data_IF_850588134639
#
_entry.id   IF_850588134639
#
_cell.length_a   1.000
_cell.length_b   1.000
_cell.length_c   1.000
_cell.angle_alpha   90.00
_cell.angle_beta   90.00
_cell.angle_gamma   90.00
#
_symmetry.space_group_name_H-M   'P 1'
#
loop_
_entity.id
_entity.type
_entity.pdbx_description
1 polymer ?
#
# COMPACT_ATOMS: atom_id res chain seq x y z
N UNK A 1 5.92 -19.61 13.21
CA UNK A 1 6.25 -18.60 12.55
C UNK A 1 4.96 -18.14 12.41
N UNK A 2 5.59 -16.77 12.82
CA UNK A 2 4.50 -15.49 12.94
C UNK A 2 3.41 -15.39 11.75
N UNK A 3 2.44 -15.70 12.51
CA UNK A 3 1.02 -15.50 11.37
C UNK A 3 0.98 -13.91 10.77
N UNK A 4 1.06 -13.06 10.05
CA UNK A 4 1.10 -11.91 9.80
C UNK A 4 -0.35 -11.25 10.22
N UNK A 5 -0.16 -10.48 10.18
CA UNK A 5 -1.55 -8.96 10.13
C UNK A 5 -3.07 -9.58 9.67
N UNK A 6 -3.33 -10.69 9.63
CA UNK A 6 -4.57 -11.12 9.63
C UNK A 6 -5.57 -11.62 10.29
N UNK A 7 -7.07 -11.33 10.58
CA UNK A 7 -7.49 -12.05 11.45
C UNK A 7 -8.12 -13.64 10.73
N UNK A 8 -8.56 -14.29 11.67
CA UNK A 8 -9.04 -15.43 11.06
C UNK A 8 -10.45 -15.35 11.54
N UNK A 9 -11.66 -16.24 10.91
CA UNK A 9 -12.76 -16.30 11.33
C UNK A 9 -13.32 -16.00 12.71
N UNK A 10 -12.53 -17.03 13.66
CA UNK A 10 -12.75 -17.25 14.82
C UNK A 10 -11.96 -16.28 16.13
N UNK A 11 -11.38 -15.17 15.34
CA UNK A 11 -10.39 -14.70 16.47
C UNK A 11 -11.53 -13.11 17.13
N UNK A 12 -10.85 -13.06 17.90
CA UNK A 12 -11.75 -12.32 19.04
C UNK A 12 -10.70 -10.57 19.23
N UNK A 13 -10.88 -10.30 17.78
CA UNK A 13 -10.29 -8.81 17.98
C UNK A 13 -11.31 -8.15 18.93
N UNK A 14 -10.59 -6.78 19.53
CA UNK A 14 -11.60 -5.58 20.22
C UNK A 14 -11.96 -4.80 19.07
N UNK A 15 -13.36 -4.29 18.99
CA UNK A 15 -13.69 -3.27 18.07
C UNK A 15 -13.67 -2.06 18.79
N UNK A 16 -13.08 -0.86 18.41
CA UNK A 16 -12.43 0.42 18.70
C UNK A 16 -13.21 1.58 18.12
N UNK A 17 -13.87 0.95 16.76
CA UNK A 17 -14.71 1.77 16.14
C UNK A 17 -15.67 0.92 14.80
N UNK A 18 -16.34 2.25 13.82
CA UNK A 18 -16.70 1.91 12.97
C UNK A 18 -16.70 2.62 11.56
N UNK A 19 -16.19 2.44 10.53
CA UNK A 19 -16.37 3.37 9.46
C UNK A 19 -17.20 2.52 8.22
N UNK A 20 -17.93 3.06 7.47
CA UNK A 20 -19.02 2.81 6.39
C UNK A 20 -19.34 1.61 6.54
N UNK A 21 -19.96 1.29 7.62
CA UNK A 21 -20.65 0.11 8.12
C UNK A 21 -19.16 -0.70 8.35
N UNK A 22 -18.12 -0.45 8.25
CA UNK A 22 -16.91 -1.90 8.74
C UNK A 22 -16.35 -1.26 9.98
N UNK A 23 -16.10 -2.78 10.82
CA UNK A 23 -16.09 -2.60 12.17
C UNK A 23 -13.99 -2.20 11.86
N UNK A 24 -13.75 -1.22 12.86
CA UNK A 24 -12.21 -1.51 13.18
C UNK A 24 -12.18 -1.72 13.98
N UNK A 25 -10.67 -3.13 14.18
CA UNK A 25 -10.80 -3.45 15.52
C UNK A 25 -8.96 -3.65 15.42
N UNK A 26 -8.94 -4.37 16.72
CA UNK A 26 -7.52 -4.34 17.25
C UNK A 26 -6.74 -5.79 17.56
N UNK A 27 -5.89 -6.25 17.90
CA UNK A 27 -5.52 -7.16 18.11
C UNK A 27 -4.55 -7.42 19.13
N UNK A 28 -4.77 -7.17 19.85
CA UNK A 28 -3.37 -7.38 21.38
C UNK A 28 -2.93 -6.33 21.35
N UNK A 29 -1.55 -6.07 21.48
CA UNK A 29 -0.31 -5.24 21.51
C UNK A 29 -0.16 -4.39 20.06
N UNK A 30 -0.81 -5.29 18.84
CA UNK A 30 -0.58 -4.98 17.62
C UNK A 30 -1.54 -3.63 17.04
N UNK A 31 -2.35 -3.20 17.79
CA UNK A 31 -2.52 -1.78 18.02
C UNK A 31 -2.27 -0.77 18.44
N UNK A 32 -0.83 -0.75 18.87
CA UNK A 32 0.10 0.33 19.08
C UNK A 32 0.96 1.05 17.97
N UNK A 33 0.81 2.13 17.93
CA UNK A 33 1.01 3.04 16.44
C UNK A 33 2.68 2.76 16.28
N UNK A 34 3.22 1.80 16.17
CA UNK A 34 4.66 1.31 16.10
C UNK A 34 5.17 2.08 14.97
N UNK A 35 4.62 1.48 13.83
CA UNK A 35 4.53 2.17 12.31
C UNK A 35 4.91 3.88 12.36
N UNK A 36 4.33 4.62 13.16
CA UNK A 36 3.92 5.79 12.99
C UNK A 36 5.80 6.47 13.81
N UNK A 37 6.18 5.92 14.99
CA UNK A 37 6.87 5.70 15.67
C UNK A 37 8.25 5.82 14.97
N UNK A 38 8.41 4.70 14.39
CA UNK A 38 9.83 4.42 13.01
C UNK A 38 9.71 5.36 12.39
N UNK A 39 8.50 5.95 11.75
CA UNK A 39 8.65 6.58 10.41
C UNK A 39 8.99 8.24 10.84
N UNK A 40 8.25 8.43 11.99
CA UNK A 40 8.83 9.76 12.71
C UNK A 40 10.52 9.75 12.92
N UNK A 41 11.15 8.94 13.52
CA UNK A 41 12.62 8.63 13.40
C UNK A 41 13.13 8.77 12.34
N UNK A 42 12.72 7.57 10.96
CA UNK A 42 13.75 7.88 9.65
C UNK A 42 13.48 9.00 8.94
N UNK A 43 12.10 9.74 9.03
CA UNK A 43 11.43 10.68 7.89
C UNK A 43 12.41 11.50 8.64
N UNK A 44 13.01 11.43 9.97
CA UNK A 44 13.42 13.10 10.49
C UNK A 44 15.02 13.01 10.19
N UNK A 45 15.31 11.77 10.20
CA UNK A 45 16.71 11.77 9.86
C UNK A 45 16.87 11.82 8.16
N UNK A 46 15.79 11.36 7.37
CA UNK A 46 16.08 11.65 5.97
C UNK A 46 15.98 13.44 5.85
N UNK A 47 15.34 14.09 6.86
CA UNK A 47 15.08 15.21 6.30
C UNK A 47 16.57 15.96 7.13
N UNK A 48 16.84 15.75 7.94
CA UNK A 48 18.69 15.98 8.06
C UNK A 48 19.43 15.72 6.78
N UNK A 49 19.48 14.48 6.33
CA UNK A 49 20.05 14.28 5.24
C UNK A 49 19.75 15.19 4.21
N UNK A 50 18.29 15.66 3.66
CA UNK A 50 18.13 16.19 2.48
C UNK A 50 18.87 17.66 2.54
N UNK A 51 18.59 18.22 4.06
CA UNK A 51 18.32 19.74 4.56
C UNK A 51 19.33 19.42 5.72
N UNK A 52 20.48 19.87 5.38
CA UNK A 52 21.53 19.39 6.55
C UNK A 52 21.60 21.44 7.21
N UNK A 53 21.51 22.29 6.34
CA UNK A 53 21.30 23.51 6.90
C UNK A 53 20.16 23.90 7.87
N UNK A 54 19.09 22.67 8.38
CA UNK A 54 17.76 23.43 8.98
C UNK A 54 18.30 22.63 10.35
N UNK A 55 17.54 23.72 11.38
CA UNK A 55 17.79 23.32 13.19
C UNK A 55 16.65 22.06 13.31
N UNK A 56 17.50 21.86 14.38
CA UNK A 56 17.34 19.75 14.90
C UNK A 56 15.94 19.85 14.87
N UNK A 57 15.13 21.23 15.40
CA UNK A 57 13.51 21.31 15.71
C UNK A 57 12.95 21.20 14.39
N UNK A 58 13.17 21.87 13.41
CA UNK A 58 13.01 22.29 11.98
C UNK A 58 12.76 20.31 11.43
N UNK A 59 13.90 19.95 11.57
CA UNK A 59 13.61 18.55 10.94
C UNK A 59 12.97 17.26 11.96
N UNK A 60 13.09 17.72 12.91
CA UNK A 60 11.54 16.74 13.85
C UNK A 60 10.27 17.14 13.16
N UNK A 61 10.44 18.70 12.85
CA UNK A 61 8.97 19.24 12.88
C UNK A 61 8.75 18.81 11.21
N UNK A 62 9.64 18.04 10.24
CA UNK A 62 9.87 17.91 8.65
C UNK A 62 9.70 16.37 9.25
N UNK A 63 9.77 15.70 10.09
CA UNK A 63 9.68 14.11 10.07
C UNK A 63 8.33 13.75 10.91
N UNK A 64 7.44 14.52 11.60
CA UNK A 64 6.52 14.85 12.17
C UNK A 64 5.64 14.76 11.09
N UNK A 65 5.17 15.92 10.18
CA UNK A 65 4.52 15.94 9.49
C UNK A 65 4.62 15.25 8.09
N UNK A 66 6.19 14.75 7.49
CA UNK A 66 6.05 14.01 6.41
C UNK A 66 5.47 12.07 6.62
N UNK A 67 5.39 12.22 8.22
CA UNK A 67 4.95 11.00 8.85
C UNK A 67 3.39 11.19 9.17
N UNK A 68 3.04 12.05 9.49
CA UNK A 68 1.61 12.49 8.90
C UNK A 68 0.94 12.13 7.79
N UNK A 69 1.74 12.48 6.88
CA UNK A 69 1.19 12.90 5.55
C UNK A 69 1.56 10.94 4.59
N UNK A 70 2.44 10.86 5.43
CA UNK A 70 2.87 8.75 4.93
C UNK A 70 1.19 8.12 5.54
N UNK A 71 1.15 7.93 6.63
CA UNK A 71 0.34 7.11 7.48
C UNK A 71 -1.51 7.91 7.21
N UNK A 72 -1.22 9.31 7.12
CA UNK A 72 -2.62 9.64 6.43
C UNK A 72 -2.88 9.04 5.48
N UNK A 73 -2.15 9.23 4.33
CA UNK A 73 -2.24 8.89 3.17
C UNK A 73 -2.54 7.40 2.96
N UNK A 74 -1.56 6.81 3.73
CA UNK A 74 -2.07 4.80 3.95
C UNK A 74 -3.51 5.34 4.28
N UNK A 75 -4.18 5.40 5.72
CA UNK A 75 -5.50 5.21 6.34
C UNK A 75 -6.44 5.57 4.88
N UNK A 76 -6.43 6.89 4.43
CA UNK A 76 -7.21 7.32 3.11
C UNK A 76 -7.61 6.63 2.53
N UNK A 77 -6.19 5.81 1.87
CA UNK A 77 -6.33 4.64 0.42
C UNK A 77 -7.20 3.88 1.02
N UNK A 78 -7.05 3.19 2.04
CA UNK A 78 -7.82 2.08 2.50
C UNK A 78 -8.98 2.32 2.62
N UNK A 79 -9.31 3.55 3.94
CA UNK A 79 -10.81 4.08 3.06
C UNK A 79 -11.63 4.36 1.78
N UNK A 80 -11.15 4.62 1.13
CA UNK A 80 -11.22 4.67 0.00
C UNK A 80 -11.86 3.55 -0.76
N UNK A 81 -10.95 2.03 -0.43
CA UNK A 81 -11.28 0.73 -0.67
C UNK A 81 -12.62 0.31 0.62
N UNK A 82 -13.09 0.77 1.58
CA UNK A 82 -13.96 0.39 2.01
C UNK A 82 -15.32 0.87 1.84
N UNK A 83 -15.13 2.31 1.63
CA UNK A 83 -15.95 3.45 1.18
C UNK A 83 -16.82 3.06 -0.45
N UNK A 84 -16.10 2.72 -1.29
CA UNK A 84 -16.06 1.38 -2.40
C UNK A 84 -17.05 0.26 -1.92
N UNK A 85 -16.27 -0.45 -1.43
CA UNK A 85 -16.82 -1.84 -1.03
C UNK A 85 -18.21 -1.77 -0.26
N UNK A 86 -18.24 -0.68 0.24
CA UNK A 86 -19.69 -0.67 0.79
C UNK A 86 -20.47 0.08 0.09
N UNK A 87 -20.17 1.21 -0.62
CA UNK A 87 -20.64 1.53 -1.72
C UNK A 87 -22.03 0.49 -3.20
N UNK A 88 -21.27 -0.60 -3.30
CA UNK A 88 -21.28 -1.39 -4.43
C UNK A 88 -22.08 -2.87 -3.44
N UNK A 89 -22.37 -2.30 -2.64
CA UNK A 89 -23.11 -3.35 -1.76
C UNK A 89 -22.06 -5.18 -0.92
N UNK A 90 -20.71 -4.63 -1.35
CA UNK A 90 -19.92 -5.96 -0.76
C UNK A 90 -18.90 -5.08 0.01
N UNK A 91 -19.11 -4.99 1.47
CA UNK A 91 -18.25 -4.17 2.24
C UNK A 91 -17.29 -5.02 2.68
N UNK A 92 -16.23 -4.65 3.35
CA UNK A 92 -14.54 -5.37 3.73
C UNK A 92 -15.56 -6.27 5.25
N UNK A 93 -15.00 -6.79 5.37
CA UNK A 93 -15.10 -7.83 6.90
C UNK A 93 -14.89 -7.48 7.87
N UNK A 94 -13.54 -6.12 7.87
CA UNK A 94 -13.09 -6.00 9.10
C UNK A 94 -11.76 -4.67 8.33
N UNK A 95 -11.70 -3.71 8.95
CA UNK A 95 -10.15 -3.05 9.67
C UNK A 95 -9.40 -3.29 10.18
N UNK A 96 -8.64 -3.83 10.02
CA UNK A 96 -7.50 -4.13 11.36
C UNK A 96 -6.47 -3.17 10.99
N UNK A 97 -6.23 -2.29 12.16
CA UNK A 97 -5.15 -1.36 12.97
C UNK A 97 -4.11 -2.94 13.43
N UNK A 98 -2.89 -2.76 12.57
CA UNK A 98 -1.85 -3.00 12.43
C UNK A 98 -0.55 -2.15 12.80
N UNK A 99 -0.30 -2.05 14.05
CA UNK A 99 1.13 -1.33 14.56
C UNK A 99 0.98 0.29 14.11
N UNK A 100 -0.72 0.61 13.82
CA UNK A 100 -1.11 2.43 13.52
C UNK A 100 -1.43 1.92 12.29
N UNK A 101 -1.22 1.79 10.94
CA UNK A 101 -1.48 1.45 9.46
C UNK A 101 -3.15 0.84 10.19
N UNK A 102 -3.77 0.77 8.63
CA UNK A 102 -5.02 -0.20 8.60
C UNK A 102 -4.86 -1.36 7.33
N UNK A 103 -5.39 -2.42 7.86
CA UNK A 103 -5.08 -3.39 6.98
C UNK A 103 -6.97 -3.88 6.78
N UNK A 104 -6.98 -3.94 5.02
CA UNK A 104 -8.08 -4.42 4.75
C UNK A 104 -8.31 -6.21 4.90
N UNK A 105 -9.55 -6.36 5.87
CA UNK A 105 -9.72 -8.03 5.75
C UNK A 105 -10.88 -8.68 5.03
N UNK A 106 -10.51 -9.24 4.19
CA UNK A 106 -12.07 -10.24 3.62
C UNK A 106 -11.12 -11.49 3.99
N UNK A 107 -12.57 -12.42 4.45
CA UNK A 107 -12.37 -13.72 4.65
C UNK A 107 -12.71 -14.75 3.34
N UNK A 108 -13.45 -13.68 2.89
CA UNK A 108 -13.06 -14.64 1.10
C UNK A 108 -13.02 -13.52 -0.15
N UNK A 109 -11.33 -13.48 -0.13
CA UNK A 109 -11.27 -12.18 -1.46
C UNK A 109 -11.63 -13.20 -2.71
N UNK A 110 -12.01 -14.49 -2.90
CA UNK A 110 -12.17 -14.86 -4.48
C UNK A 110 -13.99 -15.36 -4.24
N UNK A 111 -14.18 -14.44 -2.85
CA UNK A 111 -16.13 -14.59 -3.22
C UNK A 111 -17.00 -14.52 -4.34
N UNK A 112 -17.33 -15.71 -5.05
CA UNK A 112 -18.10 -16.03 -6.15
C UNK A 112 -19.58 -15.24 -6.38
N UNK A 113 -20.00 -14.60 -4.97
CA UNK A 113 -20.83 -13.80 -5.02
C UNK A 113 -20.90 -12.38 -5.56
N UNK A 114 -19.53 -11.87 -5.50
CA UNK A 114 -18.79 -10.47 -5.91
C UNK A 114 -18.86 -10.55 -7.48
N UNK A 115 -19.22 -9.89 -8.10
CA UNK A 115 -18.86 -9.95 -10.00
C UNK A 115 -17.74 -9.47 -9.53
N UNK A 116 -17.37 -10.14 -11.03
CA UNK A 116 -15.56 -9.63 -11.30
C UNK A 116 -15.60 -7.81 -11.32
N UNK A 117 -16.29 -6.84 -12.36
CA UNK A 117 -16.50 -5.48 -12.21
C UNK A 117 -16.59 -5.34 -11.05
N UNK A 118 -16.97 -5.68 -9.77
CA UNK A 118 -16.70 -5.16 -8.29
C UNK A 118 -16.02 -5.23 -7.62
N UNK A 119 -15.15 -6.72 -8.23
CA UNK A 119 -13.30 -7.01 -7.27
C UNK A 119 -12.65 -5.81 -8.04
N UNK A 120 -13.11 -5.37 -9.38
CA UNK A 120 -12.25 -4.34 -10.08
C UNK A 120 -12.21 -2.97 -9.58
N UNK A 121 -13.76 -2.67 -8.77
CA UNK A 121 -13.82 -1.21 -7.87
C UNK A 121 -13.36 -1.59 -6.74
N UNK A 122 -13.62 -2.60 -6.23
CA UNK A 122 -12.87 -2.65 -4.60
C UNK A 122 -11.28 -2.71 -4.83
N UNK A 123 -10.79 -3.10 -6.04
CA UNK A 123 -9.39 -3.02 -6.07
C UNK A 123 -8.67 -1.33 -6.73
N UNK A 124 -9.29 -0.53 -7.60
CA UNK A 124 -9.00 0.62 -7.49
C UNK A 124 -9.61 1.33 -6.66
N UNK A 125 -10.56 1.16 -5.63
CA UNK A 125 -11.04 2.31 -4.43
C UNK A 125 -9.79 3.21 -4.55
N UNK A 126 -8.50 2.48 -3.47
CA UNK A 126 -7.50 3.27 -2.85
C UNK A 126 -6.70 3.90 -3.96
N UNK A 127 -6.12 3.07 -5.35
CA UNK A 127 -5.28 3.88 -6.00
C UNK A 127 -5.85 4.87 -6.79
N UNK A 128 -7.20 4.81 -7.17
CA UNK A 128 -7.84 5.87 -7.41
C UNK A 128 -7.99 6.99 -6.54
N UNK A 129 -8.06 7.32 -5.58
CA UNK A 129 -8.32 7.87 -4.48
C UNK A 129 -6.51 8.56 -4.46
N UNK A 130 -5.51 8.32 -3.96
CA UNK A 130 -4.49 8.50 -4.56
C UNK A 130 -4.11 9.42 -5.36
N UNK A 131 -4.45 8.96 -6.90
CA UNK A 131 -4.24 9.22 -8.24
C UNK A 131 -5.20 10.79 -8.24
N UNK A 132 -6.27 11.01 -7.59
CA UNK A 132 -7.04 12.24 -7.29
C UNK A 132 -6.50 13.16 -6.61
N UNK A 133 -6.23 12.94 -5.96
CA UNK A 133 -4.97 13.42 -5.03
C UNK A 133 -3.34 14.12 -5.30
N UNK A 134 -3.26 13.37 -6.54
CA UNK A 134 -1.78 13.65 -7.73
C UNK A 134 -1.82 15.49 -7.93
N UNK A 135 -3.12 16.09 -8.54
CA UNK A 135 -2.67 17.30 -9.11
C UNK A 135 -3.09 18.54 -7.60
N UNK A 136 -3.88 17.83 -7.07
CA UNK A 136 -3.91 18.77 -5.68
C UNK A 136 -2.71 18.62 -5.36
N UNK A 137 -1.83 17.94 -4.66
CA UNK A 137 -0.50 17.81 -4.27
C UNK A 137 0.13 18.30 -4.91
N UNK A 138 0.61 18.30 -6.69
CA UNK A 138 1.25 18.92 -7.23
C UNK A 138 0.94 20.49 -7.52
N UNK A 139 -0.50 20.97 -7.44
CA UNK A 139 -0.72 22.50 -6.58
C UNK A 139 -0.12 22.93 -5.80
N UNK A 140 -0.33 22.10 -4.86
CA UNK A 140 0.06 22.30 -3.48
C UNK A 140 1.73 22.69 -3.40
N UNK A 141 2.05 22.16 -4.11
CA UNK A 141 3.81 22.07 -4.13
C UNK A 141 3.91 23.27 -5.23
N UNK A 142 3.28 23.69 -5.86
CA UNK A 142 3.55 25.06 -6.63
C UNK A 142 3.16 26.55 -5.93
N UNK A 143 2.30 25.91 -5.26
CA UNK A 143 1.82 27.40 -4.46
C UNK A 143 3.04 27.74 -3.12
N UNK A 144 3.84 26.82 -2.95
CA UNK A 144 4.87 26.80 -1.53
C UNK A 144 6.33 27.28 -1.83
N UNK A 145 6.70 28.32 -1.29
CA UNK A 145 8.07 28.65 -1.20
C UNK A 145 9.20 27.60 -1.27
N UNK A 146 10.17 26.95 -2.44
CA UNK A 146 11.14 26.45 -1.79
C UNK A 146 12.47 26.72 -0.80
N UNK A 147 12.61 25.85 -0.15
CA UNK A 147 13.19 25.58 0.88
C UNK A 147 12.46 26.12 2.28
N UNK A 148 11.70 26.11 2.53
CA UNK A 148 10.35 25.99 3.55
C UNK A 148 9.98 24.35 3.80
N UNK A 149 9.27 24.79 5.08
CA UNK A 149 8.79 23.47 5.58
C UNK A 149 7.24 22.98 5.16
N UNK A 150 7.20 24.28 4.53
CA UNK A 150 5.55 23.42 3.73
C UNK A 150 5.92 23.31 2.23
N UNK A 151 7.15 23.36 1.59
CA UNK A 151 7.15 22.96 0.81
C UNK A 151 7.80 21.86 0.44
N UNK A 152 8.07 21.47 1.71
CA UNK A 152 8.99 19.85 1.80
C UNK A 152 8.26 18.88 2.46
N UNK A 153 6.87 19.53 2.94
CA UNK A 153 5.72 18.65 3.11
C UNK A 153 5.09 18.54 1.58
N UNK A 154 4.70 19.47 0.89
CA UNK A 154 3.95 19.07 -0.21
C UNK A 154 4.60 18.27 -1.44
N UNK A 155 6.29 18.32 -1.19
CA UNK A 155 6.96 17.52 -2.54
C UNK A 155 6.83 15.97 -1.53
N UNK A 156 6.78 15.61 -0.57
CA UNK A 156 6.55 14.47 -0.33
C UNK A 156 5.37 13.89 -0.64
N UNK A 157 4.03 14.79 0.26
CA UNK A 157 2.73 14.49 -0.10
C UNK A 157 2.70 14.04 -1.79
N UNK A 158 3.31 14.53 -2.58
CA UNK A 158 3.21 14.59 -4.22
C UNK A 158 3.70 13.38 -4.47
N UNK A 159 5.08 12.90 -3.85
CA UNK A 159 5.74 11.91 -4.14
C UNK A 159 5.39 10.62 -3.54
N UNK A 160 4.61 10.63 -2.10
CA UNK A 160 3.67 9.54 -1.33
C UNK A 160 2.52 9.09 -2.43
N UNK A 161 1.74 10.09 -2.82
CA UNK A 161 0.61 9.87 -3.61
C UNK A 161 0.72 9.35 -5.21
N UNK A 162 1.84 9.66 -5.69
CA UNK A 162 2.38 9.27 -6.97
C UNK A 162 3.01 7.58 -6.22
N UNK A 163 3.31 7.80 -5.37
CA UNK A 163 4.10 6.36 -5.17
C UNK A 163 2.91 5.02 -4.85
N UNK A 164 2.34 5.34 -4.25
CA UNK A 164 1.11 4.52 -3.63
C UNK A 164 0.05 4.40 -5.25
N UNK A 165 -0.57 5.45 -5.72
CA UNK A 165 -1.25 5.40 -7.32
C UNK A 165 -0.85 4.26 -7.91
N UNK A 166 0.60 4.12 -7.95
CA UNK A 166 1.33 3.55 -9.16
C UNK A 166 1.80 2.14 -8.78
N UNK A 167 2.62 2.06 -7.39
CA UNK A 167 3.36 1.03 -6.79
C UNK A 167 1.97 -0.09 -6.62
N UNK A 168 1.02 0.72 -6.14
CA UNK A 168 -0.39 -0.51 -5.72
C UNK A 168 -0.70 -1.17 -6.54
N UNK A 169 -0.56 -0.27 -7.95
CA UNK A 169 -0.92 -1.04 -8.85
C UNK A 169 -0.39 -2.20 -9.90
N UNK A 170 0.76 -2.57 -9.22
CA UNK A 170 2.00 -3.64 -9.62
C UNK A 170 1.04 -4.81 -9.34
N UNK A 171 0.87 -5.87 -10.56
CA UNK A 171 -0.08 -7.13 -10.44
C UNK A 171 0.57 -7.84 -9.71
N UNK A 172 1.11 -7.62 -8.47
CA UNK A 172 1.60 -8.70 -7.16
C UNK A 172 0.38 -9.37 -6.69
N UNK A 173 0.48 -10.25 -6.43
CA UNK A 173 -1.22 -10.33 -5.23
C UNK A 173 -0.70 -10.22 -3.86
N UNK A 174 -1.88 -9.63 -2.83
CA UNK A 174 -1.46 -8.78 -2.20
C UNK A 174 -1.77 -7.56 -2.05
N UNK A 175 -1.72 -6.69 -3.10
CA UNK A 175 -1.59 -5.40 -3.61
C UNK A 175 -2.19 -5.72 -4.22
N UNK A 176 -3.33 -4.16 -4.41
CA UNK A 176 -4.10 -3.87 -5.72
C UNK A 176 -4.45 -4.36 -7.11
N UNK A 177 -3.18 -4.02 -7.31
CA UNK A 177 -2.82 -4.65 -8.09
C UNK A 177 -2.77 -6.24 -9.07
N UNK A 178 -2.73 -7.09 -8.26
CA UNK A 178 -3.01 -8.54 -7.83
C UNK A 178 -4.48 -8.98 -8.90
N UNK A 179 -5.05 -8.82 -7.71
CA UNK A 179 -6.69 -8.46 -7.50
C UNK A 179 -7.21 -8.09 -8.90
N UNK A 180 -6.44 -6.98 -9.23
CA UNK A 180 -7.22 -5.78 -10.32
C UNK A 180 -6.85 -6.32 -11.87
N UNK A 181 -5.79 -7.10 -11.97
CA UNK A 181 -5.16 -7.87 -13.13
C UNK A 181 -5.83 -9.41 -13.14
N UNK A 182 -6.00 -9.97 -11.96
CA UNK A 182 -7.13 -11.40 -11.95
C UNK A 182 -8.55 -11.32 -12.33
N UNK A 183 -9.08 -10.35 -11.94
CA UNK A 183 -10.79 -10.01 -11.88
C UNK A 183 -10.95 -9.16 -13.62
N UNK A 184 -9.78 -8.45 -13.85
CA UNK A 184 -10.10 -7.91 -15.51
C UNK A 184 -9.88 -8.81 -16.32
N UNK A 185 -8.67 -9.69 -16.22
CA UNK A 185 -8.89 -11.27 -17.39
C UNK A 185 -10.27 -12.11 -16.84
N UNK A 186 -10.98 -12.14 -15.76
CA UNK A 186 -12.50 -13.10 -15.54
C UNK A 186 -13.62 -11.93 -16.30
N UNK A 187 -13.48 -10.74 -15.97
CA UNK A 187 -14.44 -9.97 -16.73
C UNK A 187 -14.48 -10.14 -18.65
N UNK A 188 -13.06 -10.40 -18.81
CA UNK A 188 -12.86 -10.39 -20.73
C UNK A 188 -12.76 -11.87 -20.67
N UNK A 189 -13.13 -12.47 -20.27
CA UNK A 189 -14.14 -13.88 -20.36
C UNK A 189 -12.79 -15.13 -20.08
N UNK A 190 -12.01 -15.23 -19.10
CA UNK A 190 -11.11 -16.05 -18.69
C UNK A 190 -11.58 -16.78 -17.71
N UNK A 191 -11.61 -17.81 -17.09
CA UNK A 191 -11.79 -18.72 -16.11
C UNK A 191 -11.11 -18.27 -15.29
N UNK A 192 -11.18 -18.44 -13.63
CA UNK A 192 -10.56 -17.88 -13.13
C UNK A 192 -8.94 -18.50 -13.04
N UNK A 193 -9.29 -20.07 -12.88
CA UNK A 193 -8.05 -20.85 -12.44
C UNK A 193 -6.86 -20.29 -13.95
N UNK A 194 -7.42 -19.86 -15.55
CA UNK A 194 -6.40 -19.12 -16.40
C UNK A 194 -5.87 -17.93 -15.68
N UNK A 195 -6.52 -17.15 -15.39
CA UNK A 195 -6.47 -15.76 -14.65
C UNK A 195 -5.09 -15.78 -13.46
N UNK A 196 -5.72 -16.96 -13.28
CA UNK A 196 -4.49 -16.95 -11.88
C UNK A 196 -2.96 -17.55 -12.19
N UNK A 197 -3.28 -18.26 -13.33
CA UNK A 197 -2.29 -19.06 -14.39
C UNK A 197 -1.41 -18.13 -14.57
N UNK A 198 -1.82 -16.89 -15.30
CA UNK A 198 -1.28 -15.44 -15.94
C UNK A 198 -0.84 -14.41 -15.23
N UNK A 199 -1.79 -14.05 -14.01
CA UNK A 199 -1.06 -13.56 -12.79
C UNK A 199 0.25 -14.15 -12.43
N UNK A 200 0.23 -15.75 -12.43
CA UNK A 200 1.52 -16.22 -11.51
C UNK A 200 2.63 -15.81 -13.01
N UNK A 201 2.39 -16.19 -14.22
CA UNK A 201 3.17 -15.63 -15.54
C UNK A 201 4.17 -14.49 -15.46
N UNK A 202 2.67 -13.09 -15.22
CA UNK A 202 3.13 -11.86 -14.89
C UNK A 202 4.32 -11.54 -14.05
N UNK A 203 3.93 -12.53 -12.39
CA UNK A 203 5.14 -12.20 -11.37
C UNK A 203 6.38 -13.14 -11.74
N UNK A 204 6.26 -13.92 -12.55
CA UNK A 204 7.85 -14.63 -12.83
C UNK A 204 8.33 -13.36 -13.63
N UNK A 205 7.53 -13.32 -14.55
CA UNK A 205 8.14 -11.66 -15.53
C UNK A 205 8.54 -10.43 -14.96
N UNK A 206 7.72 -9.90 -14.31
CA UNK A 206 8.11 -8.89 -13.59
C UNK A 206 9.07 -8.95 -12.65
N UNK A 207 9.16 -10.72 -11.48
CA UNK A 207 10.06 -10.77 -10.90
C UNK A 207 11.58 -10.50 -11.53
N UNK A 208 11.84 -11.14 -12.41
CA UNK A 208 12.95 -11.18 -13.21
C UNK A 208 13.43 -10.10 -13.96
N UNK A 209 12.76 -9.02 -14.59
CA UNK A 209 12.64 -7.80 -14.65
C UNK A 209 13.59 -6.58 -13.46
N UNK A 210 12.74 -7.04 -12.29
CA UNK A 210 13.37 -6.72 -11.44
C UNK A 210 14.53 -6.71 -10.71
N UNK A 211 14.79 -7.97 -10.73
CA UNK A 211 16.26 -8.57 -10.38
C UNK A 211 17.43 -8.24 -11.42
N UNK A 212 16.94 -8.18 -12.65
CA UNK A 212 18.11 -7.23 -13.64
C UNK A 212 18.02 -5.57 -13.14
N UNK A 213 17.10 -5.08 -12.82
CA UNK A 213 17.10 -3.56 -12.77
C UNK A 213 17.70 -3.76 -11.41
N UNK A 214 17.45 -4.41 -10.29
CA UNK A 214 18.62 -4.49 -8.95
C UNK A 214 20.04 -4.27 -9.16
N UNK A 215 20.15 -4.96 -9.80
CA UNK A 215 21.54 -5.50 -10.66
C UNK A 215 22.45 -4.61 -10.79
N UNK A 216 21.85 -3.84 -11.82
CA UNK A 216 22.08 -2.22 -12.63
C UNK A 216 22.01 -1.07 -11.63
N UNK A 217 21.14 -1.01 -10.60
CA UNK A 217 21.08 -0.17 -9.54
C UNK A 217 22.94 -0.81 -8.62
N UNK A 218 22.72 -1.53 -8.23
CA UNK A 218 23.32 -2.34 -7.35
C UNK A 218 25.17 -2.05 -7.76
N UNK A 219 25.18 -1.94 -9.28
CA UNK A 219 25.97 -2.08 -10.26
C UNK A 219 26.85 -0.27 -10.14
N UNK A 220 25.44 0.31 -10.07
CA UNK A 220 26.13 1.89 -10.60
C UNK A 220 25.86 2.50 -8.41
N UNK A 221 26.44 1.88 -7.77
CA UNK A 221 26.17 2.04 -6.40
C UNK A 221 25.09 2.52 -5.53
N UNK A 222 24.12 2.45 -6.30
CA UNK A 222 23.09 2.82 -5.65
C UNK A 222 22.18 1.78 -4.50
N UNK A 223 23.15 1.60 -3.73
CA UNK A 223 22.65 0.24 -2.40
C UNK A 223 21.44 0.00 -2.10
N UNK A 224 21.13 1.14 -1.89
CA UNK A 224 19.56 1.31 -1.13
C UNK A 224 18.62 0.85 -2.17
N UNK A 225 18.88 1.71 -3.16
CA UNK A 225 17.51 0.80 -4.47
C UNK A 225 17.79 0.04 -4.60
N UNK A 226 19.05 -0.69 -5.05
CA UNK A 226 19.08 -1.80 -5.52
C UNK A 226 18.29 -3.22 -4.94
N UNK A 227 18.68 -2.72 -3.35
CA UNK A 227 18.29 -3.62 -2.78
C UNK A 227 16.39 -3.52 -2.21
N UNK A 228 16.06 -2.47 -2.28
CA UNK A 228 14.48 -2.20 -2.37
C UNK A 228 13.92 -2.61 -3.41
N UNK A 229 14.55 -2.51 -4.39
CA UNK A 229 13.96 -3.21 -6.37
C UNK A 229 14.57 -4.79 -5.79
N UNK A 230 15.39 -5.47 -5.42
CA UNK A 230 15.69 -6.81 -4.87
C UNK A 230 14.67 -7.27 -4.13
N UNK A 231 14.08 -6.81 -2.62
CA UNK A 231 13.16 -7.25 -2.18
C UNK A 231 12.12 -7.37 -3.22
N UNK A 232 11.34 -6.36 -3.82
CA UNK A 232 9.86 -6.78 -4.73
C UNK A 232 10.38 -7.99 -5.68
N UNK A 233 11.81 -7.91 -6.62
CA UNK A 233 12.28 -8.93 -7.29
C UNK A 233 11.88 -10.47 -6.59
N UNK A 234 12.28 -10.72 -5.48
CA UNK A 234 11.93 -11.69 -4.82
C UNK A 234 10.70 -12.20 -4.64
N UNK A 235 9.62 -11.07 -3.84
CA UNK A 235 8.68 -10.89 -3.50
C UNK A 235 7.93 -12.32 -5.11
N UNK A 236 8.09 -11.01 -6.14
CA UNK A 236 7.59 -11.65 -7.45
C UNK A 236 7.77 -12.99 -7.44
N UNK A 237 9.02 -12.89 -7.60
CA UNK A 237 9.38 -14.22 -7.88
C UNK A 237 8.91 -15.16 -7.09
N UNK A 238 8.67 -15.45 -5.81
CA UNK A 238 7.84 -16.38 -5.01
C UNK A 238 6.78 -16.28 -4.66
N UNK A 239 6.24 -15.75 -5.48
CA UNK A 239 4.48 -15.38 -5.99
C UNK A 239 4.75 -16.00 -7.75
N UNK A 240 5.20 -15.84 -8.79
CA UNK A 240 5.07 -16.49 -9.57
C UNK A 240 5.45 -18.05 -9.29
N UNK A 241 6.65 -18.63 -8.53
CA UNK A 241 7.16 -19.63 -7.98
C UNK A 241 5.77 -20.81 -7.18
N UNK A 242 4.40 -20.18 -6.61
CA UNK A 242 4.05 -20.82 -5.94
C UNK A 242 4.27 -20.93 -4.37
N UNK A 243 5.34 -20.32 -4.37
CA UNK A 243 6.43 -20.17 -2.75
C UNK A 243 5.06 -19.51 -1.98
N UNK A 244 4.96 -18.31 -2.17
CA UNK A 244 4.03 -17.51 -1.70
C UNK A 244 1.92 -17.66 -2.41
N UNK A 245 1.36 -18.16 -1.39
CA UNK A 245 0.24 -18.91 -1.86
C UNK A 245 -1.01 -17.26 -1.35
N UNK A 246 -1.80 -16.88 -2.02
CA UNK A 246 -3.00 -16.15 -1.42
C UNK A 246 -3.67 -17.04 -0.40
N UNK A 247 -3.79 -16.64 0.96
CA UNK A 247 -4.55 -16.95 1.65
C UNK A 247 -6.29 -17.37 0.92
N UNK A 248 -6.39 -18.72 1.34
CA UNK A 248 -7.84 -19.02 0.60
C UNK A 248 -8.78 -18.64 1.56
#
# INVERSE_FOLDING_TARGET
MIKPAFLEPNDRPTVVGQVFGTPMVVKGWTGLPVIELVALGILTWVAGRKRPDWSWSKRIGAGAVTATLMVGSEWLHNLAHTAVASKIGKPVDAIRIFWGTPILIYYDINDQQVTPSQHILRALGGPGFNALLVPLTWAARHLTQEGTLTRYAADFALGTNLFISTLSLLPIPGIDGGPLLKWALVELGRPPAEADKIVKGVNLALGAGLGVASGVALKKRRKWLGVAIAAFAATSLAIGLGLLKEQK
#
